data_IF_979641005902
#
_entry.id   IF_979641005902
#
_cell.length_a   1.000
_cell.length_b   1.000
_cell.length_c   1.000
_cell.angle_alpha   90.00
_cell.angle_beta   90.00
_cell.angle_gamma   90.00
#
_symmetry.space_group_name_H-M   'P 1'
#
loop_
_entity.id
_entity.type
_entity.pdbx_description
1 polymer ?
#
# COMPACT_ATOMS: atom_id res chain seq x y z
N UNK A 1 31.88 42.97 40.31
CA UNK A 1 31.35 42.55 38.70
C UNK A 1 31.94 41.52 38.22
N UNK A 2 32.05 40.25 37.80
CA UNK A 2 32.10 38.88 37.21
C UNK A 2 31.33 38.91 36.24
N UNK A 3 31.95 39.12 35.03
CA UNK A 3 30.64 38.45 33.65
C UNK A 3 31.86 37.60 33.07
N UNK A 4 30.90 36.31 32.65
CA UNK A 4 31.25 35.34 32.20
C UNK A 4 30.36 34.12 32.04
N UNK A 5 29.89 33.82 31.18
CA UNK A 5 29.16 33.73 29.64
C UNK A 5 28.58 33.23 29.41
N UNK A 6 27.43 34.33 28.38
CA UNK A 6 26.03 33.69 27.39
C UNK A 6 26.28 32.60 27.20
N UNK A 7 27.86 31.53 27.10
CA UNK A 7 27.78 30.30 26.11
C UNK A 7 27.36 29.13 26.13
N UNK A 8 26.10 29.40 26.87
CA UNK A 8 25.54 27.68 27.06
C UNK A 8 23.85 27.51 26.53
N UNK A 9 24.13 28.44 25.28
CA UNK A 9 22.29 28.66 25.05
C UNK A 9 22.61 28.56 23.93
N UNK A 10 23.75 27.90 23.33
CA UNK A 10 23.49 27.38 21.87
C UNK A 10 24.10 26.26 21.92
N UNK A 11 23.41 24.75 22.36
CA UNK A 11 23.78 23.57 22.09
C UNK A 11 22.34 22.71 22.20
N UNK A 12 22.19 22.96 20.76
CA UNK A 12 21.09 22.14 20.69
C UNK A 12 19.55 22.22 20.23
N UNK A 13 18.92 23.33 19.85
CA UNK A 13 17.68 22.50 18.76
C UNK A 13 17.72 22.03 17.53
N UNK A 14 18.28 21.35 17.39
CA UNK A 14 19.11 20.81 15.85
C UNK A 14 18.82 19.34 15.75
N UNK A 15 18.30 18.51 16.13
CA UNK A 15 18.30 17.19 17.05
C UNK A 15 16.57 16.75 16.43
N UNK A 16 15.69 17.37 15.88
CA UNK A 16 14.18 17.06 16.24
C UNK A 16 14.00 16.50 14.83
N UNK A 17 14.81 16.72 13.30
CA UNK A 17 14.53 17.03 12.30
C UNK A 17 14.41 15.45 11.82
N UNK A 18 14.62 14.33 12.66
CA UNK A 18 15.29 12.57 12.03
C UNK A 18 14.16 11.82 11.93
N UNK A 19 13.06 11.98 12.19
CA UNK A 19 12.21 11.08 12.98
C UNK A 19 10.95 10.93 12.40
N UNK A 20 10.59 12.10 10.77
CA UNK A 20 9.29 12.46 10.17
C UNK A 20 9.24 11.96 9.09
N UNK A 21 9.63 11.39 7.99
CA UNK A 21 8.85 10.54 6.77
C UNK A 21 8.18 9.34 7.12
N UNK A 22 8.30 8.12 8.61
CA UNK A 22 8.02 6.73 8.71
C UNK A 22 6.65 7.55 9.23
N UNK A 23 6.50 8.28 9.97
CA UNK A 23 5.29 8.80 10.74
C UNK A 23 4.17 9.46 9.73
N UNK A 24 4.53 10.11 9.01
CA UNK A 24 3.73 10.60 8.01
C UNK A 24 2.88 9.91 7.46
N UNK A 25 3.74 8.96 6.45
CA UNK A 25 3.29 8.43 5.41
C UNK A 25 2.23 7.09 6.11
N UNK A 26 3.07 6.50 7.25
CA UNK A 26 1.50 5.61 8.37
C UNK A 26 0.40 6.30 8.00
N UNK A 27 0.55 7.42 9.02
CA UNK A 27 -0.50 8.66 8.78
C UNK A 27 -1.23 8.44 7.66
N UNK A 28 -0.99 9.23 6.32
CA UNK A 28 -1.84 8.78 5.30
C UNK A 28 -2.27 7.47 5.03
N UNK A 29 -1.34 6.46 4.86
CA UNK A 29 -2.21 5.08 4.75
C UNK A 29 -2.99 4.23 5.66
N UNK A 30 -3.04 4.82 6.80
CA UNK A 30 -3.76 4.45 7.78
C UNK A 30 -5.30 4.79 7.55
N UNK A 31 -6.03 4.72 6.81
CA UNK A 31 -7.01 4.54 6.53
C UNK A 31 -7.97 3.78 5.63
N UNK A 32 -9.15 3.53 4.98
CA UNK A 32 -9.83 2.76 4.08
C UNK A 32 -9.64 3.02 2.76
N UNK A 33 -9.17 2.85 1.89
CA UNK A 33 -8.86 2.94 0.43
C UNK A 33 -9.88 1.83 -0.23
N UNK A 34 -10.10 2.19 -1.50
CA UNK A 34 -11.10 1.47 -2.60
C UNK A 34 -10.12 1.49 -3.69
N UNK A 35 -10.52 0.21 -4.38
CA UNK A 35 -9.42 -0.17 -5.50
C UNK A 35 -10.27 1.09 -6.71
N UNK A 36 -9.61 1.71 -7.34
CA UNK A 36 -9.79 2.09 -8.18
C UNK A 36 -9.62 1.92 -9.81
N UNK A 37 -8.27 1.17 -10.15
CA UNK A 37 -7.82 0.75 -10.92
C UNK A 37 -6.94 -0.86 -10.50
N UNK A 38 -6.83 -1.14 -11.06
CA UNK A 38 -5.89 -2.43 -11.48
C UNK A 38 -5.12 -2.59 -12.54
N UNK A 39 -3.85 -2.73 -12.99
CA UNK A 39 -3.13 -3.27 -14.19
C UNK A 39 -2.47 -4.17 -13.94
N UNK A 40 -2.91 -5.06 -14.65
CA UNK A 40 -1.95 -6.33 -14.67
C UNK A 40 -1.16 -6.25 -16.15
N UNK A 41 0.18 -6.19 -16.42
CA UNK A 41 0.94 -5.74 -17.25
C UNK A 41 1.29 -7.01 -18.35
N UNK A 42 0.84 -8.28 -17.72
CA UNK A 42 0.59 -9.44 -18.61
C UNK A 42 -0.80 -9.87 -18.79
N UNK A 43 -1.50 -8.54 -19.42
CA UNK A 43 -3.02 -8.94 -18.94
C UNK A 43 -3.15 -9.64 -20.75
N UNK A 44 -2.96 -8.72 -21.29
CA UNK A 44 -2.81 -9.19 -23.33
C UNK A 44 -2.75 -10.38 -23.18
N UNK A 45 -1.41 -11.36 -22.47
CA UNK A 45 -0.93 -12.34 -22.88
C UNK A 45 -1.43 -13.77 -22.02
N UNK A 46 -2.37 -13.04 -20.90
CA UNK A 46 -3.39 -14.08 -20.06
C UNK A 46 -4.55 -14.24 -21.09
N UNK A 47 -5.05 -13.45 -21.80
CA UNK A 47 -6.19 -13.16 -22.59
C UNK A 47 -5.95 -13.61 -24.15
N UNK A 48 -4.45 -13.39 -24.42
CA UNK A 48 -3.92 -14.38 -25.46
C UNK A 48 -4.56 -16.27 -24.96
N UNK A 49 -3.82 -16.36 -24.33
CA UNK A 49 -3.83 -18.06 -23.84
C UNK A 49 -5.21 -18.44 -23.93
N UNK A 50 -5.99 -17.44 -23.27
CA UNK A 50 -7.87 -18.28 -23.49
C UNK A 50 -8.04 -18.00 -24.44
N UNK A 51 -8.80 -18.82 -24.65
CA UNK A 51 -9.20 -19.84 -26.50
C UNK A 51 -10.80 -18.73 -26.96
N UNK A 52 -11.75 -19.24 -25.88
CA UNK A 52 -12.81 -18.61 -25.80
C UNK A 52 -13.05 -17.18 -25.60
N UNK A 53 -13.89 -16.98 -26.82
CA UNK A 53 -14.24 -15.18 -26.46
C UNK A 53 -15.10 -14.78 -25.04
N UNK A 54 -15.58 -15.99 -24.81
CA UNK A 54 -16.97 -15.76 -23.86
C UNK A 54 -16.11 -16.01 -22.45
N UNK A 55 -15.06 -16.50 -22.30
CA UNK A 55 -14.14 -16.98 -21.67
C UNK A 55 -13.25 -15.33 -20.96
N UNK A 56 -12.95 -15.10 -22.00
CA UNK A 56 -12.14 -13.52 -22.46
C UNK A 56 -13.13 -12.55 -21.71
N UNK A 57 -13.89 -12.24 -21.99
CA UNK A 57 -15.06 -11.50 -21.49
C UNK A 57 -15.41 -11.69 -20.17
N UNK A 58 -15.10 -13.02 -19.67
CA UNK A 58 -15.80 -13.35 -18.17
C UNK A 58 -14.29 -12.92 -16.97
N UNK A 59 -13.50 -13.03 -18.02
CA UNK A 59 -12.10 -12.76 -16.88
C UNK A 59 -11.98 -11.62 -16.76
N UNK A 60 -12.69 -10.50 -18.12
CA UNK A 60 -12.25 -8.66 -17.96
C UNK A 60 -13.65 -8.58 -17.07
N UNK A 61 -14.62 -9.36 -16.75
CA UNK A 61 -15.98 -8.81 -16.12
C UNK A 61 -15.41 -8.86 -14.55
N UNK A 62 -14.82 -10.09 -13.91
CA UNK A 62 -13.89 -10.61 -12.92
C UNK A 62 -13.16 -9.92 -12.22
N UNK A 63 -11.95 -9.41 -13.27
CA UNK A 63 -11.46 -8.19 -12.71
C UNK A 63 -11.83 -6.99 -12.33
N UNK A 64 -12.63 -6.40 -13.34
CA UNK A 64 -14.01 -5.42 -13.13
C UNK A 64 -14.50 -5.30 -11.81
N UNK A 65 -15.41 -6.48 -11.59
CA UNK A 65 -15.94 -6.63 -10.37
C UNK A 65 -14.73 -6.79 -9.08
N UNK A 66 -14.06 -7.21 -9.26
CA UNK A 66 -12.44 -6.95 -8.08
C UNK A 66 -12.56 -5.71 -7.74
N UNK A 67 -12.21 -4.83 -9.02
CA UNK A 67 -11.90 -3.59 -8.78
C UNK A 67 -13.09 -2.71 -7.57
N UNK A 68 -14.02 -2.82 -8.81
CA UNK A 68 -15.60 -2.15 -8.21
C UNK A 68 -16.09 -2.64 -6.89
N UNK A 69 -15.25 -3.80 -5.76
CA UNK A 69 -15.90 -3.83 -5.04
C UNK A 69 -14.94 -4.12 -3.67
N UNK A 70 -13.83 -3.93 -3.82
CA UNK A 70 -12.23 -4.06 -2.80
C UNK A 70 -11.84 -3.33 -2.39
N UNK A 71 -12.10 -3.00 -0.88
CA UNK A 71 -11.13 -2.68 0.18
C UNK A 71 -10.39 -3.03 0.26
N UNK A 72 -9.80 -1.97 1.11
CA UNK A 72 -8.21 -2.09 1.83
C UNK A 72 -8.42 -1.24 3.15
N UNK A 73 -8.26 -1.47 4.36
CA UNK A 73 -8.33 -0.83 5.53
C UNK A 73 -7.00 -1.28 5.93
N UNK A 74 -6.16 0.03 6.70
CA UNK A 74 -5.30 -0.08 7.20
C UNK A 74 -5.28 0.57 8.49
N UNK A 75 -5.08 -0.05 9.78
CA UNK A 75 -5.14 0.67 10.51
C UNK A 75 -4.04 1.16 11.27
N UNK A 76 -4.07 2.24 11.94
CA UNK A 76 -2.92 2.81 12.69
C UNK A 76 -1.93 2.00 13.49
N UNK A 77 -2.45 1.14 13.99
CA UNK A 77 -1.66 0.17 14.82
C UNK A 77 -1.13 -1.17 14.17
N UNK A 78 -0.55 -0.98 12.40
CA UNK A 78 -0.15 -2.05 11.91
C UNK A 78 -0.93 -3.32 11.42
N UNK A 79 -2.00 -3.10 11.84
CA UNK A 79 -3.16 -4.44 11.26
C UNK A 79 -3.54 -3.55 9.89
N UNK A 80 -4.34 -4.93 8.83
CA UNK A 80 -5.20 -4.76 7.89
C UNK A 80 -5.95 -5.22 7.76
N UNK A 81 -7.23 -5.16 7.05
CA UNK A 81 -8.48 -5.89 6.54
C UNK A 81 -7.99 -5.84 5.20
N UNK A 82 -8.28 -6.54 4.22
CA UNK A 82 -8.71 -6.46 3.00
C UNK A 82 -9.89 -7.05 2.96
N UNK A 83 -10.77 -6.89 2.06
CA UNK A 83 -11.73 -7.28 1.40
C UNK A 83 -12.46 -7.25 -0.06
N UNK A 84 -12.17 -8.57 -0.25
CA UNK A 84 -12.39 -8.67 -2.28
C UNK A 84 -13.73 -9.32 -2.00
N UNK A 85 -14.13 -8.97 -2.97
CA UNK A 85 -15.90 -9.65 -3.49
C UNK A 85 -15.27 -10.01 -4.88
N UNK A 86 -15.72 -11.72 -5.01
CA UNK A 86 -15.67 -12.52 -5.98
C UNK A 86 -16.56 -13.10 -6.56
N UNK A 87 -17.65 -13.18 -7.24
CA UNK A 87 -18.78 -13.92 -7.11
C UNK A 87 -19.69 -13.93 -6.64
N UNK A 88 -19.71 -12.57 -5.84
CA UNK A 88 -20.52 -12.69 -4.73
C UNK A 88 -20.29 -13.50 -3.34
N UNK A 89 -19.11 -14.42 -3.57
CA UNK A 89 -18.99 -14.85 -2.25
C UNK A 89 -17.46 -13.44 -1.64
N UNK A 90 -17.92 -13.29 -0.12
CA UNK A 90 -16.54 -11.91 0.53
C UNK A 90 -15.49 -12.84 0.99
N UNK A 91 -14.50 -12.41 0.64
CA UNK A 91 -13.10 -12.75 0.94
C UNK A 91 -12.48 -11.76 1.95
N UNK A 92 -12.42 -12.47 3.23
CA UNK A 92 -11.44 -11.12 4.09
C UNK A 92 -10.13 -11.73 4.52
N UNK A 93 -9.54 -11.08 3.72
CA UNK A 93 -8.01 -11.33 4.51
C UNK A 93 -7.35 -10.25 5.91
N UNK A 94 -6.80 -10.65 6.53
CA UNK A 94 -6.26 -9.84 7.97
C UNK A 94 -5.05 -10.45 8.01
N UNK A 95 -4.52 -9.29 8.67
CA UNK A 95 -2.39 -9.67 8.59
C UNK A 95 -1.90 -8.18 9.93
N UNK A 96 -0.86 -8.28 9.62
CA UNK A 96 0.15 -7.11 9.93
C UNK A 96 0.59 -6.25 8.53
N UNK A 97 0.96 -4.99 9.10
CA UNK A 97 1.62 -4.78 7.86
C UNK A 97 2.55 -3.36 8.66
N UNK A 98 3.45 -3.13 8.06
CA UNK A 98 4.48 -2.17 8.00
C UNK A 98 4.98 -1.54 6.63
N UNK A 99 5.74 -0.44 6.90
CA UNK A 99 6.50 0.78 6.37
C UNK A 99 8.02 0.18 6.75
N UNK A 100 8.87 -0.60 5.33
CA UNK A 100 9.89 -0.27 5.08
C UNK A 100 11.06 0.31 4.27
N UNK A 101 11.82 1.40 5.01
CA UNK A 101 12.58 2.27 4.19
C UNK A 101 13.75 1.42 3.94
N UNK A 102 14.56 1.36 2.77
CA UNK A 102 15.54 0.66 2.38
C UNK A 102 16.37 2.03 2.19
N UNK A 103 17.26 2.84 2.83
CA UNK A 103 18.03 3.42 3.36
C UNK A 103 18.98 4.09 2.19
N UNK A 104 19.36 3.48 0.95
CA UNK A 104 19.73 3.44 -0.21
C UNK A 104 19.20 3.75 -1.68
N UNK A 105 17.88 2.87 -1.41
CA UNK A 105 17.03 3.53 -2.65
C UNK A 105 16.44 4.50 -2.81
N UNK A 106 15.52 5.27 -1.58
CA UNK A 106 14.42 6.05 -1.42
C UNK A 106 12.82 5.41 -1.55
N UNK A 107 13.07 4.39 -1.64
CA UNK A 107 11.88 3.17 -1.83
C UNK A 107 11.07 2.66 -1.04
N UNK A 108 10.01 2.97 -0.41
CA UNK A 108 9.43 2.54 0.46
C UNK A 108 8.01 1.87 0.08
N UNK A 109 8.52 0.67 1.11
CA UNK A 109 7.85 -0.67 1.01
C UNK A 109 6.75 -0.98 2.13
N UNK A 110 5.44 -1.01 1.70
CA UNK A 110 4.62 -1.96 2.28
C UNK A 110 4.40 -3.15 2.43
N UNK A 111 4.99 -3.36 3.42
CA UNK A 111 5.20 -5.37 3.74
C UNK A 111 3.76 -5.68 4.31
N UNK A 112 3.05 -6.53 3.64
CA UNK A 112 1.68 -7.12 4.03
C UNK A 112 1.98 -8.80 4.72
N UNK A 113 1.81 -8.98 5.66
CA UNK A 113 1.81 -10.53 6.57
C UNK A 113 0.27 -10.88 7.01
N UNK A 114 0.00 -12.16 6.24
CA UNK A 114 -1.26 -12.55 6.46
C UNK A 114 -1.12 -13.47 7.84
N UNK A 115 -2.15 -13.16 8.79
CA UNK A 115 -2.00 -13.88 10.04
C UNK A 115 -2.05 -15.00 9.81
N UNK A 116 -2.99 -15.98 9.00
CA UNK A 116 -3.27 -17.76 8.98
C UNK A 116 -1.94 -17.70 8.05
N UNK A 117 -1.50 -17.80 7.09
CA UNK A 117 -0.67 -18.34 6.22
C UNK A 117 0.47 -17.72 6.42
N UNK A 118 0.98 -16.81 7.16
CA UNK A 118 2.27 -16.21 7.56
C UNK A 118 2.81 -15.73 6.34
N UNK A 119 2.08 -16.02 4.85
CA UNK A 119 3.01 -15.42 3.56
C UNK A 119 2.92 -13.60 3.75
N UNK A 120 3.65 -13.65 3.17
CA UNK A 120 4.37 -11.87 3.03
C UNK A 120 4.27 -11.60 1.40
N UNK A 121 3.31 -10.65 1.55
CA UNK A 121 3.51 -9.64 0.34
C UNK A 121 4.29 -8.51 0.59
N UNK A 122 4.90 -8.09 -0.37
CA UNK A 122 5.82 -6.39 -0.45
C UNK A 122 5.24 -5.53 -1.84
N UNK A 123 5.14 -4.74 -1.30
CA UNK A 123 4.27 -3.58 -2.13
C UNK A 123 5.19 -2.51 -2.25
N UNK A 124 5.65 -2.17 -3.74
CA UNK A 124 6.38 -0.81 -3.66
C UNK A 124 5.33 0.34 -3.84
N UNK A 125 5.45 1.80 -2.66
CA UNK A 125 4.83 2.40 -3.08
C UNK A 125 5.41 3.73 -3.72
N UNK A 126 4.49 3.65 -4.99
CA UNK A 126 4.75 4.51 -6.15
C UNK A 126 4.94 5.85 -5.86
N UNK A 127 3.20 6.14 -5.00
CA UNK A 127 2.76 7.23 -4.51
C UNK A 127 1.60 7.19 -3.35
N UNK A 128 2.07 8.15 -2.64
CA UNK A 128 1.08 8.24 -1.30
C UNK A 128 0.67 9.51 -1.13
N UNK A 129 -0.04 9.95 -1.19
CA UNK A 129 -1.26 11.39 -1.14
C UNK A 129 -2.78 11.25 -0.44
N UNK A 130 -3.06 12.31 -0.12
CA UNK A 130 -4.57 12.21 0.48
C UNK A 130 -5.59 11.94 0.21
N UNK A 131 -5.71 11.56 -1.31
CA UNK A 131 -6.82 11.47 -2.61
C UNK A 131 -6.10 9.88 -3.00
N UNK A 132 -4.75 9.66 -2.60
CA UNK A 132 -4.39 9.02 -3.75
C UNK A 132 -3.51 8.07 -3.36
N UNK A 133 -3.25 6.03 -3.37
CA UNK A 133 -2.13 5.28 -3.27
C UNK A 133 -1.98 4.57 -4.41
N UNK A 134 -0.95 3.84 -4.74
CA UNK A 134 -0.45 3.63 -5.81
C UNK A 134 0.75 2.87 -5.39
N UNK A 135 0.32 1.58 -5.18
CA UNK A 135 1.16 0.29 -5.19
C UNK A 135 1.22 -0.41 -6.11
N UNK A 136 2.81 -1.31 -6.47
CA UNK A 136 3.02 -2.00 -7.31
C UNK A 136 3.82 -3.00 -6.33
N UNK A 137 3.04 -4.15 -6.86
CA UNK A 137 3.56 -5.75 -6.48
C UNK A 137 4.72 -5.33 -6.79
N UNK A 138 6.22 -6.19 -5.99
CA UNK A 138 7.19 -6.65 -5.55
C UNK A 138 7.07 -8.53 -6.51
N UNK A 139 6.44 -9.15 -5.73
CA UNK A 139 6.48 -10.52 -5.80
C UNK A 139 5.52 -11.01 -6.63
N UNK A 140 5.59 -11.35 -7.78
CA UNK A 140 5.04 -12.29 -8.94
C UNK A 140 4.58 -11.18 -9.91
N UNK A 141 3.49 -10.80 -10.59
CA UNK A 141 3.23 -10.27 -11.99
C UNK A 141 3.19 -8.91 -12.49
N UNK A 142 3.81 -8.27 -11.49
CA UNK A 142 3.97 -7.15 -11.08
C UNK A 142 2.65 -5.75 -11.08
N UNK A 143 1.77 -5.97 -10.75
CA UNK A 143 0.58 -5.99 -11.00
C UNK A 143 0.57 -4.21 -9.77
N UNK A 144 -0.09 -3.25 -10.39
CA UNK A 144 -0.26 -1.81 -10.58
C UNK A 144 -1.86 -1.37 -9.58
N UNK A 145 -1.83 -1.00 -8.34
CA UNK A 145 -3.23 -0.76 -7.77
C UNK A 145 -3.54 0.78 -7.74
N UNK A 146 -4.04 1.27 -8.30
CA UNK A 146 -4.59 2.84 -7.48
C UNK A 146 -5.45 2.28 -6.66
N UNK A 147 -5.66 3.59 -5.72
CA UNK A 147 -6.66 3.41 -4.71
C UNK A 147 -6.67 4.57 -4.58
N UNK A 148 -7.65 4.53 -3.77
CA UNK A 148 -8.38 6.21 -3.53
C UNK A 148 -8.97 6.21 -2.04
N UNK A 149 -9.05 6.95 -1.10
CA UNK A 149 -9.53 7.32 -0.23
C UNK A 149 -11.03 7.25 0.02
N UNK A 150 -11.66 6.10 0.99
CA UNK A 150 -13.55 6.11 0.90
C UNK A 150 -14.07 7.10 2.35
N UNK A 151 -14.39 7.76 1.88
CA UNK A 151 -15.38 8.44 2.21
C UNK A 151 -16.03 8.13 3.84
#
# INVERSE_FOLDING_TARGET
MKKLPVLLLLLFPVCVALISCGNETNTMLSRKWKVKQLELPQMQEILGKIEKQEDKEQFKNDVSSLIEKSVFDFKPNGKYEITLIVKDSVKITKGEWSIEDKDKSKKIYLVATEEKTKAVSRFLIKTIQADKLLLEEQNGNKASLLLVPMQ
#
